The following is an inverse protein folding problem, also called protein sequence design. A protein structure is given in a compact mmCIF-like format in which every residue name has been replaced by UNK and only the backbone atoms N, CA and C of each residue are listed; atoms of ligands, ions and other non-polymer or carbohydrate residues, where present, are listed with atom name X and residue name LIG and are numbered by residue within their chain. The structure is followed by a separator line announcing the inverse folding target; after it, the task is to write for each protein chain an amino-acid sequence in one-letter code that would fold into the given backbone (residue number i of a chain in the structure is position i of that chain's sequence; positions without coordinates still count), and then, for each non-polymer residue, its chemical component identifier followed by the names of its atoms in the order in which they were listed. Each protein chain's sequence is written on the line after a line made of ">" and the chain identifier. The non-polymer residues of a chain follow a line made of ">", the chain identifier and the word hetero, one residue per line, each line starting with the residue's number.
data_IF_500303929957
#
_entry.id   IF_500303929957
#
_cell.length_a   1.000
_cell.length_b   1.000
_cell.length_c   1.000
_cell.angle_alpha   90.00
_cell.angle_beta   90.00
_cell.angle_gamma   90.00
#
_symmetry.space_group_name_H-M   'P 1'
#
loop_
_entity.id
_entity.type
_entity.pdbx_description
1 polymer ?
#
# COMPACT_ATOMS: atom_id res chain seq x y z
N UNK A 1 -8.53 -12.84 -3.49
CA UNK A 1 -9.37 -12.03 -3.12
C UNK A 1 -9.54 -10.72 -3.68
N UNK A 2 -11.18 -10.84 -3.81
CA UNK A 2 -11.35 -9.25 -5.00
C UNK A 2 -11.27 -7.97 -4.25
N UNK A 3 -11.67 -7.11 -5.18
CA UNK A 3 -11.61 -5.83 -4.83
C UNK A 3 -12.71 -5.35 -3.72
N UNK A 4 -13.38 -6.06 -4.03
CA UNK A 4 -14.75 -5.62 -2.92
C UNK A 4 -14.65 -6.35 -1.52
N UNK A 5 -13.84 -7.45 -1.58
CA UNK A 5 -12.91 -7.68 -0.26
C UNK A 5 -12.03 -7.02 0.08
N UNK A 6 -11.38 -6.57 -0.41
CA UNK A 6 -10.21 -5.79 0.14
C UNK A 6 -11.26 -4.52 0.83
N UNK A 7 -11.74 -4.01 0.13
CA UNK A 7 -12.98 -2.73 0.50
C UNK A 7 -13.74 -2.80 1.59
N UNK A 8 -14.26 -4.11 1.93
CA UNK A 8 -14.47 -4.72 2.87
C UNK A 8 -13.88 -4.77 4.35
N UNK A 9 -12.61 -5.08 4.32
CA UNK A 9 -11.54 -5.04 5.03
C UNK A 9 -11.09 -4.18 5.73
N UNK A 10 -10.88 -3.43 4.06
CA UNK A 10 -10.03 -2.08 4.51
C UNK A 10 -10.15 -0.57 4.48
N UNK A 11 -11.94 -0.71 3.78
CA UNK A 11 -12.66 0.43 3.86
C UNK A 11 -12.25 0.98 2.56
N UNK A 12 -13.41 2.13 2.12
CA UNK A 12 -13.29 2.13 0.71
C UNK A 12 -11.97 3.73 0.79
N UNK A 13 -11.00 3.42 1.09
CA UNK A 13 -10.02 4.46 1.44
C UNK A 13 -9.13 4.36 0.51
N UNK A 14 -8.51 5.64 0.01
CA UNK A 14 -7.10 4.93 -0.82
C UNK A 14 -5.82 4.99 0.25
N UNK A 15 -5.22 3.75 0.08
CA UNK A 15 -3.95 3.92 1.34
C UNK A 15 -2.59 4.86 0.89
N UNK A 16 -2.86 5.49 -0.17
CA UNK A 16 -1.34 6.72 -0.51
C UNK A 16 -1.89 7.92 -0.26
N UNK A 17 -3.43 8.61 -1.18
CA UNK A 17 -3.60 9.54 -0.80
C UNK A 17 -5.12 10.17 0.10
N UNK A 18 -5.49 8.89 0.92
CA UNK A 18 -6.78 8.99 1.47
C UNK A 18 -8.00 9.58 1.18
N UNK A 19 -7.97 9.75 0.20
CA UNK A 19 -9.25 9.75 -0.98
C UNK A 19 -10.28 8.57 -0.97
N UNK A 20 -11.33 9.29 -0.71
CA UNK A 20 -12.48 8.46 -0.49
C UNK A 20 -13.14 8.27 -2.20
N UNK A 21 -12.67 8.24 -2.97
CA UNK A 21 -13.49 8.36 -4.48
C UNK A 21 -14.52 7.25 -4.72
N UNK A 22 -15.32 7.05 -5.86
CA UNK A 22 -16.03 6.34 -6.11
C UNK A 22 -15.41 4.98 -6.01
N UNK A 23 -15.96 4.02 -5.67
CA UNK A 23 -15.92 2.34 -5.72
C UNK A 23 -14.63 1.84 -6.86
N UNK A 24 -15.79 2.31 -7.99
CA UNK A 24 -15.53 2.12 -9.38
C UNK A 24 -13.55 2.52 -9.41
N UNK A 25 -13.01 3.41 -8.65
CA UNK A 25 -11.80 3.98 -9.08
C UNK A 25 -11.24 3.43 -7.75
N UNK A 26 -11.43 2.20 -7.26
CA UNK A 26 -10.24 1.67 -6.08
C UNK A 26 -10.09 0.61 -7.11
N UNK A 27 -8.55 0.29 -6.44
CA UNK A 27 -7.72 -0.63 -7.43
C UNK A 27 -7.40 -1.98 -6.07
N UNK A 28 -7.16 -2.62 -6.26
CA UNK A 28 -6.02 -3.24 -5.65
C UNK A 28 -4.17 -3.24 -5.47
N UNK A 29 -4.00 -2.79 -4.48
CA UNK A 29 -2.43 -2.12 -4.57
C UNK A 29 -1.43 -3.15 -4.18
N UNK A 30 -0.53 -3.84 -5.01
CA UNK A 30 0.29 -4.84 -4.38
C UNK A 30 1.53 -3.73 -3.58
N UNK A 31 1.45 -4.31 -2.15
CA UNK A 31 2.50 -3.63 -1.34
C UNK A 31 3.81 -3.71 -1.81
N UNK A 32 4.66 -5.02 -2.06
CA UNK A 32 5.65 -5.54 -2.90
C UNK A 32 5.29 -5.54 -4.20
N UNK A 33 5.52 -4.59 -4.52
CA UNK A 33 5.37 -4.74 -6.28
C UNK A 33 5.86 -6.37 -7.13
N UNK A 34 4.72 -6.19 -8.07
CA UNK A 34 4.70 -7.47 -8.43
C UNK A 34 6.37 -7.13 -9.32
N UNK A 35 6.67 -6.36 -9.90
CA UNK A 35 7.91 -6.35 -10.41
C UNK A 35 9.20 -6.63 -9.27
N UNK A 36 9.01 -6.88 -7.89
CA UNK A 36 9.85 -7.02 -7.32
C UNK A 36 9.10 -8.43 -6.56
N UNK A 37 8.91 -9.54 -7.82
CA UNK A 37 8.49 -10.10 -6.96
C UNK A 37 7.06 -10.33 -5.87
N UNK A 38 6.54 -9.45 -6.03
CA UNK A 38 5.18 -8.95 -5.00
C UNK A 38 3.92 -10.21 -5.83
N UNK A 39 3.53 -10.75 -4.91
CA UNK A 39 2.52 -12.16 -5.08
C UNK A 39 1.52 -11.36 -4.76
N UNK A 40 0.24 -12.05 -5.63
CA UNK A 40 -1.24 -11.53 -5.35
C UNK A 40 -1.90 -12.12 -4.22
N UNK A 41 -1.39 -11.74 -2.55
CA UNK A 41 -1.63 -12.59 -1.88
C UNK A 41 -2.70 -11.60 -1.46
N UNK A 42 -3.68 -11.95 -0.38
CA UNK A 42 -4.64 -11.14 0.35
C UNK A 42 -4.17 -9.74 1.59
N UNK A 43 -2.50 -10.47 1.86
CA UNK A 43 -1.60 -9.64 3.28
C UNK A 43 -0.80 -8.82 2.09
N UNK A 44 -0.76 -8.87 0.86
CA UNK A 44 0.10 -8.09 0.18
C UNK A 44 -0.39 -7.17 -0.78
N UNK A 45 -2.42 -7.07 -0.82
CA UNK A 45 -2.96 -6.51 -0.76
C UNK A 45 -3.53 -5.36 -0.06
N UNK A 46 -3.92 -4.16 -0.68
CA UNK A 46 -4.02 -3.08 0.20
C UNK A 46 -4.95 -1.71 -1.13
N UNK A 47 -6.10 -1.18 -0.67
CA UNK A 47 -7.05 -0.07 -1.78
C UNK A 47 -6.11 0.67 -1.71
N UNK A 48 -5.96 0.74 -3.91
CA UNK A 48 -5.46 2.20 -3.56
C UNK A 48 -6.74 2.78 -4.65
N UNK A 49 -6.45 4.54 -5.03
CA UNK A 49 -7.18 4.70 -6.39
C UNK A 49 -6.36 4.54 -7.47
N UNK A 50 -6.85 4.63 -8.72
CA UNK A 50 -6.26 4.03 -9.48
C UNK A 50 -5.08 5.23 -9.89
N UNK A 51 -5.38 6.58 -9.71
CA UNK A 51 -4.63 7.63 -10.31
C UNK A 51 -3.27 7.22 -9.25
N UNK A 52 -3.61 6.94 -8.17
CA UNK A 52 -2.35 6.41 -6.95
C UNK A 52 -1.24 5.50 -7.50
N UNK A 53 -2.21 4.07 -7.52
CA UNK A 53 -1.65 3.08 -8.09
C UNK A 53 -0.75 3.29 -9.60
N UNK A 54 -1.11 3.82 -10.33
CA UNK A 54 -0.50 4.28 -11.53
C UNK A 54 0.78 4.67 -11.04
N UNK A 55 0.56 5.94 -10.70
CA UNK A 55 2.08 6.80 -9.92
C UNK A 55 3.16 6.22 -9.83
N UNK A 56 1.75 5.32 -8.01
CA UNK A 56 3.65 4.39 -7.29
C UNK A 56 3.98 3.98 -8.59
N UNK A 57 3.71 2.79 -9.60
CA UNK A 57 4.57 1.73 -10.48
C UNK A 57 5.24 0.73 -9.24
N UNK A 58 6.77 0.99 -9.75
CA UNK A 58 7.39 -0.12 -9.11
C UNK A 58 8.01 0.80 -7.64
N UNK A 59 8.04 1.62 -7.38
CA UNK A 59 8.40 2.45 -5.97
C UNK A 59 8.46 1.97 -4.69
N UNK A 60 9.58 1.25 -3.87
CA UNK A 60 8.89 1.16 -2.69
C UNK A 60 8.46 1.49 -2.04
N UNK A 61 7.33 1.44 -0.99
CA UNK A 61 6.11 2.02 0.29
C UNK A 61 6.72 3.56 0.23
N UNK A 62 8.09 3.59 1.20
CA UNK A 62 8.84 4.82 1.67
C UNK A 62 9.31 5.67 0.33
N UNK A 63 9.62 5.18 -0.81
CA UNK A 63 10.11 6.29 -1.63
C UNK A 63 8.78 7.15 -2.59
N UNK A 64 7.98 5.82 -2.39
CA UNK A 64 6.43 6.75 -3.06
C UNK A 64 5.86 7.84 -1.72
N UNK A 65 6.16 7.28 -0.52
CA UNK A 65 5.36 8.58 0.32
C UNK A 65 6.22 9.65 0.47
N UNK A 66 7.56 9.63 -0.01
CA UNK A 66 8.50 10.84 -0.43
C UNK A 66 7.84 11.53 -1.13
N UNK A 67 7.51 10.96 -2.47
CA UNK A 67 7.19 11.46 -3.87
C UNK A 67 6.19 11.86 -3.59
N UNK A 68 4.89 11.46 -2.73
CA UNK A 68 3.73 12.64 -2.40
C UNK A 68 3.63 13.68 -1.59
N UNK A 69 4.50 13.56 -0.49
CA UNK A 69 4.95 14.46 0.79
C UNK A 69 5.42 15.71 -0.40
N UNK A 70 6.39 15.64 -1.66
CA UNK A 70 7.13 16.59 -1.61
C UNK A 70 5.98 17.03 -3.06
N UNK A 71 5.10 16.39 -3.44
CA UNK A 71 3.72 16.94 -4.18
C UNK A 71 2.82 17.89 -3.35
N UNK A 72 3.13 17.75 -1.90
CA UNK A 72 2.70 18.52 -1.00
C UNK A 72 1.43 17.53 -0.48
N UNK A 73 1.17 16.65 -1.01
CA UNK A 73 0.32 15.03 0.01
C UNK A 73 0.73 14.68 0.81
N UNK A 74 -0.09 14.69 2.19
CA UNK A 74 -0.06 13.50 2.85
C UNK A 74 -0.61 12.58 3.09
N UNK A 75 0.17 11.44 2.92
CA UNK A 75 -0.26 10.22 2.54
C UNK A 75 -1.28 9.29 4.15
N UNK A 76 -2.13 8.55 4.10
CA UNK A 76 -2.50 8.18 5.27
C UNK A 76 -1.90 6.80 5.83
N UNK A 77 -0.71 8.00 6.65
CA UNK A 77 0.27 6.78 7.72
C UNK A 77 -0.34 5.78 7.97
N UNK A 78 -1.46 5.85 8.88
CA UNK A 78 -2.03 5.47 9.70
C UNK A 78 -2.05 4.23 8.91
N UNK A 79 -3.08 4.08 7.91
CA UNK A 79 -3.15 3.04 6.72
C UNK A 79 -2.17 2.02 6.46
N UNK A 80 -1.84 3.31 5.97
CA UNK A 80 0.22 1.85 5.69
C UNK A 80 0.70 1.50 6.52
N UNK A 81 1.05 1.81 7.56
CA UNK A 81 1.35 1.12 9.07
C UNK A 81 0.95 -0.20 9.23
N UNK A 82 -0.59 -0.21 9.42
CA UNK A 82 -1.37 -0.77 9.20
C UNK A 82 -1.31 -2.17 8.30
N UNK A 83 -1.73 -2.08 6.95
CA UNK A 83 -1.19 -2.91 5.64
C UNK A 83 0.32 -3.19 5.78
N UNK A 84 1.34 -2.66 6.75
CA UNK A 84 2.70 -3.17 6.16
C UNK A 84 2.84 -4.10 7.37
N UNK A 85 2.02 -3.84 8.73
CA UNK A 85 2.17 -4.55 9.96
C UNK A 85 1.20 -5.66 9.01
N UNK A 86 0.41 -5.52 8.99
CA UNK A 86 -0.17 -6.74 8.30
C UNK A 86 0.42 -7.96 7.35
N UNK A 87 1.25 -6.97 7.00
CA UNK A 87 2.72 -8.11 5.78
C UNK A 87 3.76 -8.62 6.36
N UNK A 88 4.14 -8.07 7.30
CA UNK A 88 5.39 -8.46 8.45
C UNK A 88 4.78 -10.08 9.17
N UNK A 89 3.55 -10.03 9.55
CA UNK A 89 2.96 -11.11 10.55
C UNK A 89 2.51 -11.98 9.51
N UNK A 90 2.32 -11.59 8.07
CA UNK A 90 1.34 -12.81 7.82
C UNK A 90 1.92 -12.97 6.58
N UNK A 91 2.55 -12.25 6.15
CA UNK A 91 3.76 -12.45 5.13
C UNK A 91 4.50 -13.53 5.33
N UNK A 92 5.44 -14.07 4.19
CA UNK A 92 6.47 -14.77 4.69
C UNK A 92 7.71 -14.86 3.78
N UNK A 93 8.99 -14.71 3.68
CA UNK A 93 10.30 -14.62 3.09
C UNK A 93 10.61 -13.17 2.67
N UNK A 94 10.54 -13.02 1.08
CA UNK A 94 10.70 -11.62 0.82
C UNK A 94 9.31 -10.34 1.36
N UNK A 95 8.36 -11.50 1.14
CA UNK A 95 7.37 -10.12 1.62
C UNK A 95 7.07 -9.68 2.74
N UNK A 96 7.58 -10.36 3.74
CA UNK A 96 8.05 -9.94 5.74
C UNK A 96 8.79 -9.23 5.73
N UNK A 97 9.83 -9.42 4.81
CA UNK A 97 11.31 -8.87 4.63
C UNK A 97 11.22 -7.51 4.70
N UNK A 98 10.46 -7.21 3.30
CA UNK A 98 10.08 -6.11 2.73
C UNK A 98 9.08 -5.19 3.42
N UNK A 99 8.40 -5.80 4.62
CA UNK A 99 7.11 -4.95 4.81
C UNK A 99 8.09 -4.64 6.44
N UNK A 100 9.06 -5.78 6.91
CA UNK A 100 9.96 -5.02 7.98
C UNK A 100 10.77 -3.36 8.14
N UNK A 101 11.23 -3.72 6.60
CA UNK A 101 12.17 -2.52 6.29
C UNK A 101 11.46 -1.33 5.95
N UNK A 102 10.64 -1.46 5.09
CA UNK A 102 9.47 -0.16 4.94
C UNK A 102 9.02 0.53 6.33
N UNK A 103 8.36 -0.31 7.43
CA UNK A 103 8.58 -0.06 8.83
C UNK A 103 9.33 0.70 9.21
N UNK A 104 10.45 0.25 9.02
CA UNK A 104 11.85 0.65 10.15
C UNK A 104 12.43 2.21 9.20
N UNK A 105 11.63 2.04 7.91
CA UNK A 105 12.22 3.42 7.22
C UNK A 105 10.86 4.25 6.96
N UNK A 106 9.59 3.67 7.58
CA UNK A 106 8.87 5.27 7.92
C UNK A 106 8.80 5.71 9.30
N UNK A 107 9.43 4.93 10.05
CA UNK A 107 9.92 5.65 11.86
C UNK A 107 10.77 6.78 11.38
N UNK A 108 11.40 6.92 10.33
CA UNK A 108 12.64 7.90 9.99
C UNK A 108 12.40 8.67 9.48
N UNK A 109 11.00 9.07 8.95
CA UNK A 109 10.79 10.14 7.57
C UNK A 109 9.68 11.25 8.61
#
# INVERSE_FOLDING_TARGET
>A
MTREHLICRDGATCVWCGREPWTADLTAEHLLPRSRRGRTLPENLAVACRPCNKRRRTKPVVAYVRSLRADGYEPRMDLLESALERLSRSGSGAHADYARRQLALLERL
#
